data_IF_961869875980
#
_entry.id   IF_961869875980
#
_cell.length_a   1.000
_cell.length_b   1.000
_cell.length_c   1.000
_cell.angle_alpha   90.00
_cell.angle_beta   90.00
_cell.angle_gamma   90.00
#
_symmetry.space_group_name_H-M   'P 1'
#
loop_
_entity.id
_entity.type
_entity.pdbx_description
1 polymer ?
#
# COMPACT_ATOMS: atom_id res chain seq x y z
N UNK A 1 -1.02 -13.68 -14.65
CA UNK A 1 -1.79 -14.40 -13.59
C UNK A 1 -0.89 -13.87 -11.89
N UNK A 2 -1.43 -13.30 -11.58
CA UNK A 2 -0.60 -12.95 -10.01
C UNK A 2 -1.24 -14.51 -8.96
N UNK A 3 -0.82 -15.02 -9.41
CA UNK A 3 -0.77 -16.82 -8.97
C UNK A 3 -0.39 -17.53 -8.24
N UNK A 4 -0.06 -16.98 -6.92
CA UNK A 4 0.42 -18.11 -5.82
C UNK A 4 -0.59 -18.75 -5.99
N UNK A 5 -0.93 -20.26 -5.90
CA UNK A 5 -1.69 -20.70 -5.85
C UNK A 5 -2.72 -21.09 -4.87
N UNK A 6 -3.61 -20.83 -5.08
CA UNK A 6 -4.89 -20.45 -3.41
C UNK A 6 -4.43 -21.92 -2.69
N UNK A 7 -4.01 -23.07 -2.74
CA UNK A 7 -3.66 -24.12 -1.68
C UNK A 7 -2.47 -23.81 -1.06
N UNK A 8 -1.12 -23.26 -2.28
CA UNK A 8 -0.07 -22.87 -1.69
C UNK A 8 -0.14 -21.76 -0.54
N UNK A 9 -0.96 -20.42 -0.37
CA UNK A 9 -1.19 -20.07 0.25
C UNK A 9 -1.74 -20.38 1.37
N UNK A 10 -2.63 -21.21 1.71
CA UNK A 10 -3.75 -22.16 2.91
C UNK A 10 -2.59 -22.91 3.28
N UNK A 11 -1.73 -23.60 2.88
CA UNK A 11 -0.48 -24.27 3.67
C UNK A 11 0.39 -23.54 4.12
N UNK A 12 0.88 -22.66 3.73
CA UNK A 12 1.88 -21.57 4.18
C UNK A 12 1.19 -21.08 5.43
N UNK A 13 -0.13 -20.74 5.81
CA UNK A 13 -1.15 -20.33 6.89
C UNK A 13 -0.78 -21.47 7.74
N UNK A 14 -1.36 -22.31 7.43
CA UNK A 14 -1.69 -23.66 8.47
C UNK A 14 -0.43 -24.14 8.64
N UNK A 15 0.82 -23.70 7.92
CA UNK A 15 2.42 -23.80 8.77
C UNK A 15 2.78 -22.74 9.63
N UNK A 16 2.31 -21.68 9.10
CA UNK A 16 2.88 -20.36 10.09
C UNK A 16 2.03 -20.77 11.16
N UNK A 17 0.70 -21.21 11.33
CA UNK A 17 -0.08 -21.22 12.72
C UNK A 17 0.80 -22.40 13.53
N UNK A 18 1.84 -23.57 12.85
CA UNK A 18 2.20 -24.42 13.48
C UNK A 18 3.33 -23.61 14.49
N UNK A 19 4.43 -23.34 13.41
CA UNK A 19 5.48 -22.17 13.65
C UNK A 19 4.94 -21.32 15.05
N UNK A 20 3.82 -20.65 15.08
CA UNK A 20 3.16 -19.58 16.35
C UNK A 20 2.88 -20.94 17.40
N UNK A 21 2.99 -22.27 17.67
CA UNK A 21 2.41 -23.18 18.87
C UNK A 21 0.58 -22.64 18.44
N UNK A 22 0.18 -22.15 17.40
CA UNK A 22 -1.35 -22.59 17.62
C UNK A 22 -2.24 -23.84 17.37
N UNK A 23 -1.23 -24.42 16.20
CA UNK A 23 -1.33 -25.82 16.22
C UNK A 23 -0.57 -26.82 15.84
N UNK A 24 -0.89 -28.33 16.61
CA UNK A 24 0.39 -29.10 16.42
C UNK A 24 0.50 -29.57 15.24
N UNK A 25 2.07 -30.10 14.93
CA UNK A 25 2.87 -30.41 13.70
C UNK A 25 2.02 -31.00 12.70
N UNK A 26 1.48 -32.34 13.43
CA UNK A 26 0.48 -33.67 13.32
C UNK A 26 -0.74 -33.33 12.52
N UNK A 27 -1.57 -32.11 12.60
CA UNK A 27 -2.47 -31.25 12.34
C UNK A 27 -2.11 -31.27 10.37
N UNK A 28 -1.00 -30.90 10.00
CA UNK A 28 -0.53 -30.48 8.42
C UNK A 28 -0.70 -31.71 7.95
N UNK A 29 -0.79 -31.39 6.27
CA UNK A 29 -1.31 -32.45 5.78
C UNK A 29 -0.69 -31.86 4.48
N UNK A 30 -0.27 -33.27 3.59
CA UNK A 30 0.15 -33.02 1.80
C UNK A 30 1.01 -31.84 1.96
N UNK A 31 1.30 -30.90 1.08
CA UNK A 31 2.40 -29.52 0.94
C UNK A 31 2.70 -28.69 1.84
N UNK A 32 1.22 -28.66 3.01
CA UNK A 32 1.72 -28.07 4.36
C UNK A 32 3.13 -28.56 5.30
N UNK A 33 3.07 -29.50 4.66
CA UNK A 33 4.19 -30.56 6.15
C UNK A 33 5.61 -29.57 5.60
N UNK A 34 5.89 -30.03 3.86
CA UNK A 34 7.22 -29.60 3.06
C UNK A 34 7.26 -28.31 3.59
N UNK A 35 6.38 -27.93 3.72
CA UNK A 35 6.58 -26.17 3.70
C UNK A 35 7.03 -25.46 5.27
N UNK A 36 6.62 -26.59 6.76
CA UNK A 36 6.98 -26.24 8.01
C UNK A 36 8.29 -26.02 7.67
N UNK A 37 9.16 -26.45 7.22
CA UNK A 37 10.74 -26.15 6.90
C UNK A 37 10.80 -25.05 6.47
N UNK A 38 10.11 -24.29 6.16
CA UNK A 38 10.19 -22.81 5.37
C UNK A 38 10.54 -22.30 6.71
N UNK A 39 11.21 -21.29 6.87
CA UNK A 39 11.34 -19.43 7.70
C UNK A 39 9.53 -19.03 8.23
N UNK A 40 9.97 -18.64 8.97
CA UNK A 40 8.32 -17.81 9.64
C UNK A 40 8.15 -16.82 8.70
N UNK A 41 8.81 -16.12 8.19
CA UNK A 41 9.16 -14.64 7.49
C UNK A 41 8.84 -15.12 5.75
N UNK A 42 9.20 -16.25 5.39
CA UNK A 42 8.93 -17.35 4.03
C UNK A 42 7.38 -17.32 3.98
N UNK A 43 6.95 -17.62 5.44
CA UNK A 43 5.57 -18.29 5.21
C UNK A 43 4.95 -17.60 5.93
N UNK A 44 4.83 -16.10 6.30
CA UNK A 44 4.30 -14.89 6.37
C UNK A 44 4.15 -14.03 4.55
N UNK A 45 4.47 -14.24 3.97
CA UNK A 45 4.63 -14.22 2.81
C UNK A 45 4.04 -14.66 1.83
N UNK A 46 4.19 -15.99 1.81
CA UNK A 46 3.60 -16.88 0.93
C UNK A 46 1.93 -16.80 1.39
N UNK A 47 1.96 -16.64 2.84
CA UNK A 47 0.09 -16.81 3.90
C UNK A 47 -0.35 -14.86 3.28
N UNK A 48 0.40 -13.98 2.89
CA UNK A 48 0.00 -12.84 2.57
C UNK A 48 -0.71 -12.65 1.04
N UNK A 49 -1.67 -12.32 0.99
CA UNK A 49 -2.43 -11.72 -0.42
C UNK A 49 -1.84 -10.88 -1.05
N UNK A 50 -1.60 -11.11 -2.35
CA UNK A 50 -0.52 -9.96 -3.11
C UNK A 50 -1.73 -9.03 -2.77
N UNK A 51 -1.04 -7.89 -2.74
CA UNK A 51 -1.20 -6.05 -2.55
C UNK A 51 -2.46 -6.14 -3.82
N UNK A 52 -3.69 -6.19 -3.66
CA UNK A 52 -4.29 -5.59 -5.08
C UNK A 52 -4.39 -4.49 -5.14
N UNK A 53 -4.65 -3.60 -6.92
CA UNK A 53 -4.25 -2.07 -7.10
C UNK A 53 -5.13 -1.24 -6.42
N UNK A 54 -5.97 -1.52 -5.71
CA UNK A 54 -7.27 -1.07 -4.97
C UNK A 54 -6.56 -0.40 -3.80
N UNK A 55 -5.43 -1.40 -2.74
CA UNK A 55 -5.14 -0.86 -1.82
C UNK A 55 -3.88 0.63 -2.24
N UNK A 56 -3.16 0.28 -3.24
CA UNK A 56 -2.31 1.34 -3.41
C UNK A 56 -2.66 2.70 -4.15
N UNK A 57 -4.26 2.23 -4.46
CA UNK A 57 -4.80 3.61 -4.64
C UNK A 57 -5.61 4.22 -3.72
N UNK A 58 -6.09 3.59 -2.82
CA UNK A 58 -6.92 4.18 -1.78
C UNK A 58 -5.54 4.75 -0.16
N UNK A 59 -4.50 3.92 -0.39
CA UNK A 59 -3.27 4.80 0.45
C UNK A 59 -2.81 6.24 0.09
N UNK A 60 -2.79 6.19 -1.53
CA UNK A 60 -2.29 7.05 -1.99
C UNK A 60 -3.54 8.54 -1.82
N UNK A 61 -4.37 8.06 -2.01
CA UNK A 61 -5.40 9.01 -1.75
C UNK A 61 -5.48 9.59 -0.06
N UNK A 62 -5.23 8.50 1.02
CA UNK A 62 -5.29 8.50 2.24
C UNK A 62 -3.62 10.01 2.53
N UNK A 63 -2.99 9.61 1.73
CA UNK A 63 -1.52 10.54 1.62
C UNK A 63 -2.09 12.07 1.25
N UNK A 64 -2.68 12.01 0.53
CA UNK A 64 -3.39 13.45 -0.62
C UNK A 64 -4.22 14.34 0.57
N UNK A 65 -5.33 13.30 1.61
CA UNK A 65 -5.98 14.04 2.24
C UNK A 65 -5.08 14.53 3.51
N UNK A 66 -4.42 13.37 3.77
CA UNK A 66 -3.17 14.31 5.57
C UNK A 66 -2.38 15.43 4.68
N UNK A 67 -1.76 15.31 3.58
CA UNK A 67 -0.95 16.65 3.00
C UNK A 67 -2.09 17.48 3.27
N UNK A 68 -3.06 17.78 2.32
CA UNK A 68 -4.16 18.55 2.20
C UNK A 68 -4.51 19.80 3.92
N UNK A 69 -4.30 18.79 4.55
CA UNK A 69 -4.96 19.21 6.49
C UNK A 69 -3.53 19.87 6.86
N UNK A 70 -2.46 19.17 6.55
CA UNK A 70 -1.47 19.78 7.36
C UNK A 70 -0.44 21.43 6.75
N UNK A 71 -1.54 21.53 5.48
CA UNK A 71 -0.57 22.92 5.09
C UNK A 71 -1.21 24.08 4.63
N UNK A 72 -2.10 24.50 6.05
CA UNK A 72 -2.63 25.42 6.43
C UNK A 72 -1.47 26.39 7.54
N UNK A 73 -0.34 26.84 6.94
CA UNK A 73 -0.23 28.31 6.89
C UNK A 73 -0.43 29.72 6.17
N UNK A 74 -1.04 30.22 6.51
CA UNK A 74 -1.39 31.40 5.77
C UNK A 74 -1.15 32.68 6.27
N UNK A 75 0.51 32.63 5.46
CA UNK A 75 1.68 33.96 5.85
C UNK A 75 2.15 34.05 4.84
N UNK A 76 2.00 33.76 3.06
CA UNK A 76 2.96 34.08 2.55
C UNK A 76 2.50 34.29 0.95
N UNK A 77 2.67 35.39 0.03
CA UNK A 77 2.45 35.98 -1.20
C UNK A 77 1.08 36.95 -1.13
N UNK A 78 1.02 37.87 -0.58
CA UNK A 78 0.54 39.22 -1.43
C UNK A 78 1.73 39.25 -2.18
N UNK A 79 2.47 38.84 -3.70
CA UNK A 79 2.57 39.92 -4.58
C UNK A 79 1.86 40.02 -5.64
N UNK A 80 0.82 41.25 -6.20
CA UNK A 80 0.28 41.32 -7.53
C UNK A 80 1.21 41.66 -8.39
N UNK A 81 0.55 40.81 -9.40
CA UNK A 81 1.62 40.53 -10.82
C UNK A 81 1.60 42.36 -11.53
N UNK A 82 2.49 42.71 -11.92
CA UNK A 82 2.52 44.31 -12.80
C UNK A 82 1.69 43.95 -14.08
N UNK A 83 0.72 44.50 -14.16
CA UNK A 83 -0.07 44.24 -15.97
C UNK A 83 0.52 45.16 -16.60
N UNK A 84 1.40 45.24 -17.65
CA UNK A 84 2.21 45.89 -18.87
C UNK A 84 0.58 45.77 -19.75
N UNK A 85 1.01 46.51 -20.95
CA UNK A 85 0.04 47.08 -21.84
C UNK A 85 -1.23 48.01 -21.49
N UNK A 86 -1.28 48.45 -22.49
CA UNK A 86 -1.47 49.02 -23.64
C UNK A 86 -1.97 50.44 -24.18
N UNK A 87 -1.07 51.16 -24.82
CA UNK A 87 -1.86 52.31 -25.80
C UNK A 87 -2.93 52.77 -25.94
N UNK A 88 -3.56 53.88 -26.12
CA UNK A 88 -4.33 54.79 -26.98
C UNK A 88 -4.07 55.55 -26.60
N UNK A 89 -3.47 57.27 -27.67
CA UNK A 89 -4.10 57.48 -29.12
C UNK A 89 -5.41 58.71 -28.38
N UNK A 90 -4.99 59.42 -28.72
CA UNK A 90 -6.26 60.76 -28.77
C UNK A 90 -6.14 62.53 -28.28
N UNK A 91 -5.32 62.98 -29.39
CA UNK A 91 -5.99 64.00 -29.65
C UNK A 91 -6.84 65.05 -28.72
N UNK A 92 -6.56 65.99 -28.91
CA UNK A 92 -6.89 67.36 -29.20
C UNK A 92 -6.47 68.63 -28.45
#
# INVERSE_FOLDING_TARGET
MPAESEPQRRAAGAALAVKKGERPASSLKGAARGMLSMTRSQLEDFARKPPTPQTTRAAAHLDREHKAMRGANPQSSRKKPKSKRSRSKGRS
#
